data_IF_673270484160
#
_entry.id   IF_673270484160
#
_cell.length_a   1.000
_cell.length_b   1.000
_cell.length_c   1.000
_cell.angle_alpha   90.00
_cell.angle_beta   90.00
_cell.angle_gamma   90.00
#
_symmetry.space_group_name_H-M   'P 1'
#
loop_
_entity.id
_entity.type
_entity.pdbx_description
1 polymer ?
#
# COMPACT_ATOMS: atom_id res chain seq x y z
N UNK A 1 17.34 1.86 26.55
CA UNK A 1 15.92 2.03 25.96
C UNK A 1 16.88 1.68 24.78
N UNK A 2 17.13 0.61 24.19
CA UNK A 2 17.55 0.97 22.82
C UNK A 2 17.07 0.41 21.53
N UNK A 3 17.01 1.76 20.74
CA UNK A 3 16.39 1.97 19.84
C UNK A 3 15.78 0.49 18.96
N UNK A 4 14.35 -0.17 18.97
CA UNK A 4 13.98 -1.00 18.24
C UNK A 4 14.27 -0.95 16.46
N UNK A 5 15.31 -1.52 16.17
CA UNK A 5 15.14 -1.40 14.54
C UNK A 5 13.56 -1.51 13.44
N UNK A 6 11.98 -2.02 14.41
CA UNK A 6 11.17 -1.91 13.42
C UNK A 6 10.80 -0.08 14.34
N UNK A 7 10.63 0.67 13.74
CA UNK A 7 10.42 1.81 13.86
C UNK A 7 9.48 2.14 13.08
N UNK A 8 8.29 1.73 13.03
CA UNK A 8 7.00 2.26 12.19
C UNK A 8 5.38 2.73 13.32
N UNK A 9 5.73 3.81 13.78
CA UNK A 9 4.56 4.69 14.70
C UNK A 9 4.73 5.35 15.52
N UNK A 10 5.12 5.36 16.55
CA UNK A 10 5.44 6.16 17.99
C UNK A 10 6.93 6.73 17.71
N UNK A 11 7.89 6.16 17.39
CA UNK A 11 9.06 6.51 16.80
C UNK A 11 9.06 7.46 15.39
N UNK A 12 8.29 8.04 15.19
CA UNK A 12 8.21 8.39 13.63
C UNK A 12 9.36 10.24 13.87
N UNK A 13 9.90 10.10 12.97
CA UNK A 13 11.11 11.21 13.09
C UNK A 13 9.82 12.76 12.68
N UNK A 14 9.22 12.46 11.59
CA UNK A 14 8.18 13.40 11.32
C UNK A 14 6.67 12.49 11.30
N UNK A 15 5.65 12.88 12.18
CA UNK A 15 4.29 12.23 11.99
C UNK A 15 3.93 12.91 11.89
N UNK A 16 4.13 14.50 11.56
CA UNK A 16 2.82 15.50 11.19
C UNK A 16 2.42 15.38 9.75
N UNK A 17 3.44 15.13 8.81
CA UNK A 17 3.80 15.28 7.89
C UNK A 17 3.19 14.05 7.39
N UNK A 18 3.82 12.60 7.56
CA UNK A 18 3.47 11.52 7.52
C UNK A 18 1.63 11.89 7.74
N UNK A 19 0.70 11.97 8.37
CA UNK A 19 -0.26 11.65 8.83
C UNK A 19 -1.17 12.51 7.69
N UNK A 20 -0.19 13.88 7.25
CA UNK A 20 -1.51 14.79 6.13
C UNK A 20 -1.37 13.68 4.83
N UNK A 21 0.31 13.50 4.12
CA UNK A 21 0.36 12.54 3.43
C UNK A 21 -0.58 11.65 3.35
N UNK A 22 -1.41 10.67 4.42
CA UNK A 22 -1.81 9.55 4.59
C UNK A 22 -3.20 10.11 4.50
N UNK A 23 -3.89 11.09 4.98
CA UNK A 23 -5.10 11.58 4.76
C UNK A 23 -5.26 12.01 2.99
N UNK A 24 -4.06 12.85 2.32
CA UNK A 24 -4.14 12.93 1.16
C UNK A 24 -4.33 11.66 0.49
N UNK A 25 -3.28 11.04 0.14
CA UNK A 25 -3.84 9.07 -0.24
C UNK A 25 -5.16 8.84 0.21
N UNK A 26 -5.78 8.52 1.02
CA UNK A 26 -7.25 8.54 1.26
C UNK A 26 -7.76 8.78 0.34
N UNK A 27 -7.54 10.11 0.57
CA UNK A 27 -8.84 11.05 -0.68
C UNK A 27 -8.43 10.92 -1.89
N UNK A 28 -6.98 10.24 -2.04
CA UNK A 28 -7.03 9.62 -3.56
C UNK A 28 -7.03 8.91 -4.15
N UNK A 29 -7.63 7.36 -3.28
CA UNK A 29 -8.43 6.37 -2.80
C UNK A 29 -9.74 6.51 -3.29
N UNK A 30 -10.09 7.62 -2.51
CA UNK A 30 -11.54 7.95 -2.59
C UNK A 30 -11.98 8.41 -4.83
N UNK A 31 -10.74 9.60 -4.74
CA UNK A 31 -11.10 9.76 -6.02
C UNK A 31 -10.77 8.62 -7.12
N UNK A 32 -9.72 7.97 -7.19
CA UNK A 32 -9.36 6.63 -7.79
C UNK A 32 -10.40 5.74 -7.93
N UNK A 33 -11.74 5.46 -6.63
CA UNK A 33 -12.71 4.63 -6.78
C UNK A 33 -13.46 5.46 -7.41
N UNK A 34 -14.07 6.80 -7.47
CA UNK A 34 -14.80 7.62 -8.23
C UNK A 34 -14.58 7.64 -10.11
N UNK A 35 -13.18 7.67 -10.10
CA UNK A 35 -12.41 7.46 -11.91
C UNK A 35 -13.06 5.89 -12.42
N UNK A 36 -12.86 4.71 -11.67
CA UNK A 36 -13.23 3.57 -11.85
C UNK A 36 -14.88 3.36 -12.32
N UNK A 37 -15.05 4.25 -11.12
CA UNK A 37 -17.27 3.67 -11.48
C UNK A 37 -17.58 4.69 -12.65
N UNK A 38 -16.58 5.86 -12.84
CA UNK A 38 -17.73 6.16 -13.84
C UNK A 38 -16.48 5.86 -15.68
N UNK A 39 -15.33 5.03 -15.29
CA UNK A 39 -14.60 4.87 -16.23
C UNK A 39 -13.48 6.09 -17.26
N UNK A 40 -13.38 6.99 -16.21
CA UNK A 40 -12.50 8.01 -16.44
C UNK A 40 -10.80 7.71 -16.64
N UNK A 41 -10.49 7.23 -17.10
CA UNK A 41 -9.41 6.34 -17.10
C UNK A 41 -7.91 7.51 -17.11
N UNK A 42 -7.75 8.61 -17.57
CA UNK A 42 -7.11 9.70 -17.11
C UNK A 42 -7.14 10.25 -15.64
N UNK A 43 -7.89 9.87 -14.62
CA UNK A 43 -8.12 10.28 -13.80
C UNK A 43 -7.72 9.31 -12.92
N UNK A 44 -8.16 8.22 -13.24
CA UNK A 44 -7.20 6.54 -12.66
C UNK A 44 -5.96 6.64 -12.48
N UNK A 45 -5.59 6.46 -13.82
CA UNK A 45 -4.11 6.78 -14.04
C UNK A 45 -3.55 7.98 -13.17
N UNK A 46 -3.67 9.54 -13.25
CA UNK A 46 -3.06 10.09 -12.20
C UNK A 46 -3.84 9.65 -10.90
N UNK A 47 -4.25 9.26 -10.29
CA UNK A 47 -4.45 8.40 -9.18
C UNK A 47 -3.53 7.61 -8.89
N UNK A 48 -3.44 6.78 -9.59
CA UNK A 48 -2.28 5.90 -9.35
C UNK A 48 -0.74 6.69 -9.51
N UNK A 49 -0.05 7.65 -10.36
CA UNK A 49 1.01 8.35 -10.26
C UNK A 49 1.48 9.01 -8.62
N UNK A 50 0.05 9.21 -8.36
CA UNK A 50 -0.02 10.27 -6.68
C UNK A 50 -0.03 8.94 -5.90
N UNK A 51 -0.54 8.00 -5.82
CA UNK A 51 -0.01 6.86 -5.08
C UNK A 51 1.04 7.05 -4.82
N UNK A 52 1.36 6.46 -6.01
CA UNK A 52 3.29 5.87 -6.03
C UNK A 52 4.34 7.16 -5.26
N UNK A 53 3.79 8.47 -5.78
CA UNK A 53 4.39 9.91 -5.56
C UNK A 53 4.77 9.83 -3.79
N UNK A 54 3.27 10.09 -3.30
CA UNK A 54 2.90 9.78 -1.98
C UNK A 54 3.37 8.75 -1.07
N UNK A 55 3.69 7.58 -1.60
CA UNK A 55 4.67 6.51 -0.93
C UNK A 55 6.50 6.92 -0.58
N UNK A 56 6.43 7.12 -1.87
CA UNK A 56 8.19 7.83 -2.20
C UNK A 56 7.96 8.83 -0.96
N UNK A 57 7.45 9.69 -0.75
CA UNK A 57 7.53 11.14 -0.37
C UNK A 57 7.47 10.85 1.23
N UNK A 58 7.05 9.89 1.76
CA UNK A 58 6.27 9.18 2.91
C UNK A 58 7.97 8.91 3.18
N UNK A 59 8.36 7.78 2.78
CA UNK A 59 9.77 6.82 2.83
C UNK A 59 10.89 8.02 3.16
N UNK A 60 11.19 9.45 2.31
CA UNK A 60 11.73 10.12 2.02
C UNK A 60 11.63 11.08 2.93
N UNK A 61 10.23 11.17 4.15
CA UNK A 61 10.37 11.93 5.25
C UNK A 61 10.55 11.16 6.30
N UNK A 62 10.61 10.08 6.49
CA UNK A 62 10.82 9.07 7.42
C UNK A 62 11.48 7.95 6.86
N UNK A 63 12.52 8.15 6.54
CA UNK A 63 13.44 6.84 6.04
C UNK A 63 13.92 5.46 7.11
N UNK A 64 13.49 4.72 6.83
CA UNK A 64 13.91 3.03 7.59
C UNK A 64 13.41 1.98 6.82
N UNK A 65 14.33 0.94 7.42
CA UNK A 65 14.26 -0.21 6.71
C UNK A 65 12.94 -0.88 6.99
N UNK A 66 12.68 -1.14 8.11
CA UNK A 66 10.70 -1.58 8.04
C UNK A 66 9.95 -1.08 7.36
N UNK A 67 9.79 0.57 6.72
CA UNK A 67 9.25 1.19 5.94
C UNK A 67 9.16 0.65 4.42
N UNK A 68 10.47 0.27 4.11
CA UNK A 68 11.02 0.00 2.74
C UNK A 68 10.11 -1.44 2.40
N UNK A 69 10.50 -2.15 3.46
CA UNK A 69 9.59 -3.62 3.83
C UNK A 69 8.94 -3.76 4.12
N UNK A 70 7.85 -2.92 4.49
CA UNK A 70 6.75 -2.42 4.31
C UNK A 70 5.64 -2.13 2.83
N UNK A 71 6.20 -1.21 2.23
CA UNK A 71 5.78 -0.69 1.19
C UNK A 71 6.45 -2.35 0.10
N UNK A 72 7.45 -3.44 0.17
CA UNK A 72 7.60 -4.56 -0.94
C UNK A 72 6.69 -5.49 -0.46
N UNK A 73 6.70 -5.49 0.77
CA UNK A 73 5.92 -6.72 1.61
C UNK A 73 4.28 -6.83 1.37
N UNK A 74 4.17 -5.66 2.02
CA UNK A 74 2.71 -5.11 2.46
C UNK A 74 1.91 -4.52 1.37
N UNK A 75 2.33 -4.29 0.43
CA UNK A 75 1.81 -3.30 -0.74
C UNK A 75 1.94 -3.97 -2.16
N UNK A 76 3.42 -4.14 -2.89
CA UNK A 76 3.99 -4.38 -4.15
C UNK A 76 3.25 -5.69 -4.02
N UNK A 77 4.23 -6.86 -3.46
CA UNK A 77 3.76 -8.00 -3.81
C UNK A 77 2.59 -8.88 -3.72
N UNK A 78 2.17 -8.39 -1.82
CA UNK A 78 0.87 -8.93 -2.18
C UNK A 78 -0.38 -8.05 -3.44
N UNK A 79 -0.07 -7.38 -4.11
CA UNK A 79 -0.81 -6.30 -5.18
C UNK A 79 -0.48 -7.25 -6.18
N UNK A 80 0.83 -7.86 -6.18
CA UNK A 80 1.30 -8.76 -7.60
C UNK A 80 0.72 -10.00 -7.65
N UNK A 81 0.80 -10.73 -6.61
CA UNK A 81 0.40 -12.15 -6.18
C UNK A 81 -1.82 -11.74 -6.16
N UNK A 82 -2.00 -10.90 -5.58
CA UNK A 82 -3.82 -10.20 -5.96
C UNK A 82 -4.04 -10.41 -7.07
N UNK A 83 -3.58 -9.65 -8.14
CA UNK A 83 -4.16 -9.55 -9.66
C UNK A 83 -3.60 -11.08 -10.25
N UNK A 84 -2.39 -11.18 -10.31
CA UNK A 84 -1.83 -12.91 -10.85
C UNK A 84 -3.28 -13.75 -10.80
N UNK A 85 -3.29 -14.09 -8.99
CA UNK A 85 -4.44 -15.34 -8.70
C UNK A 85 -6.13 -14.55 -8.79
N UNK A 86 -6.53 -13.30 -8.74
CA UNK A 86 -7.91 -12.86 -8.90
C UNK A 86 -8.04 -13.01 -10.59
N UNK A 87 -7.25 -11.81 -11.65
CA UNK A 87 -7.53 -12.46 -12.82
C UNK A 87 -7.63 -13.61 -13.52
N UNK A 88 -6.71 -14.78 -13.00
CA UNK A 88 -6.12 -15.82 -13.46
C UNK A 88 -7.69 -16.73 -13.11
N UNK A 89 -8.15 -16.09 -11.94
CA UNK A 89 -9.39 -17.47 -11.47
C UNK A 89 -10.43 -16.64 -12.23
N UNK A 90 -10.44 -15.67 -12.60
CA UNK A 90 -11.08 -14.50 -13.59
C UNK A 90 -11.42 -15.52 -15.04
N UNK A 91 -10.25 -15.73 -15.61
CA UNK A 91 -10.20 -16.85 -16.71
C UNK A 91 -10.67 -18.00 -16.78
N UNK A 92 -9.93 -18.64 -15.64
CA UNK A 92 -10.18 -19.77 -15.49
C UNK A 92 -11.84 -20.37 -15.38
N UNK A 93 -12.57 -19.48 -14.92
CA UNK A 93 -13.69 -19.75 -14.48
C UNK A 93 -14.88 -19.34 -15.51
N UNK A 94 -14.20 -18.83 -16.80
CA UNK A 94 -15.19 -18.46 -17.80
C UNK A 94 -15.74 -17.12 -17.76
N UNK A 95 -15.16 -16.33 -16.88
CA UNK A 95 -16.10 -14.84 -16.54
C UNK A 95 -15.19 -13.53 -17.15
N UNK A 96 -13.63 -13.61 -17.64
CA UNK A 96 -13.13 -13.10 -18.79
C UNK A 96 -12.22 -13.49 -19.75
N UNK A 97 -11.91 -12.43 -20.95
CA UNK A 97 -11.79 -13.63 -22.13
C UNK A 97 -9.92 -13.82 -21.73
N UNK A 98 -9.00 -14.40 -22.33
CA UNK A 98 -7.55 -15.31 -21.85
C UNK A 98 -7.18 -14.48 -22.59
N UNK A 99 -7.49 -13.56 -23.35
CA UNK A 99 -6.97 -12.83 -24.31
C UNK A 99 -6.66 -11.18 -23.64
N UNK A 100 -7.74 -10.75 -22.77
CA UNK A 100 -7.49 -10.00 -21.96
C UNK A 100 -6.46 -10.00 -20.44
N UNK A 101 -5.95 -11.35 -20.29
CA UNK A 101 -5.40 -11.43 -19.27
C UNK A 101 -4.50 -10.67 -18.40
N UNK A 102 -3.56 -10.51 -19.25
CA UNK A 102 -2.05 -8.90 -18.91
C UNK A 102 -2.91 -8.24 -19.20
N UNK A 103 -4.14 -7.42 -19.41
CA UNK A 103 -4.05 -6.10 -19.49
C UNK A 103 -5.19 -5.93 -18.43
N UNK A 104 -5.67 -7.60 -18.00
CA UNK A 104 -6.34 -7.46 -16.39
C UNK A 104 -5.51 -7.12 -15.08
N UNK A 105 -4.61 -8.29 -15.00
CA UNK A 105 -3.26 -8.20 -14.26
C UNK A 105 -2.76 -6.80 -14.29
N UNK A 106 -2.73 -6.19 -15.25
CA UNK A 106 -1.75 -4.60 -15.12
C UNK A 106 -2.72 -3.75 -14.72
N UNK A 107 -3.59 -3.32 -14.14
CA UNK A 107 -5.18 -2.76 -14.24
C UNK A 107 -5.20 -3.58 -12.76
N UNK A 108 -5.34 -4.64 -12.36
CA UNK A 108 -5.38 -5.07 -11.24
C UNK A 108 -4.47 -4.38 -10.14
N UNK A 109 -3.11 -4.78 -10.63
CA UNK A 109 -2.10 -4.67 -9.82
C UNK A 109 -2.09 -3.22 -9.44
N UNK A 110 -2.05 -2.37 -10.40
CA UNK A 110 -2.29 -1.19 -10.18
C UNK A 110 -3.44 -0.23 -9.35
N UNK A 111 -4.83 -1.17 -9.29
CA UNK A 111 -6.06 -0.89 -8.80
C UNK A 111 -5.56 -0.94 -7.22
N UNK A 112 -4.62 -2.49 -6.85
CA UNK A 112 -4.44 -2.85 -5.36
C UNK A 112 -3.51 -1.73 -4.80
N UNK A 113 -2.61 -1.42 -5.86
CA UNK A 113 -1.39 -0.41 -5.56
C UNK A 113 -2.10 0.70 -4.57
N UNK A 114 -2.92 0.96 -5.12
CA UNK A 114 -3.79 2.57 -4.64
C UNK A 114 -4.39 2.04 -3.57
N UNK A 115 -5.21 0.53 -3.18
CA UNK A 115 -5.98 0.62 -1.84
C UNK A 115 -5.51 0.21 -1.12
N UNK A 116 -3.91 -0.86 -1.10
CA UNK A 116 -3.14 -1.32 -0.05
C UNK A 116 -2.21 0.03 0.27
N UNK A 117 -1.98 0.58 -0.53
CA UNK A 117 -1.24 1.87 -0.08
C UNK A 117 -1.91 2.94 0.76
N UNK A 118 -3.13 3.39 0.96
CA UNK A 118 -4.24 3.75 1.56
C UNK A 118 -4.42 3.44 2.26
N UNK A 119 -4.87 1.83 2.43
CA UNK A 119 -5.40 1.33 3.49
C UNK A 119 -4.43 0.45 4.65
N UNK A 120 -3.28 0.04 3.95
CA UNK A 120 -2.28 -1.03 4.22
C UNK A 120 -1.84 0.18 5.77
N UNK A 121 -1.02 1.35 4.76
CA UNK A 121 -0.37 2.09 5.43
C UNK A 121 -0.77 2.85 6.89
N UNK A 122 -2.16 3.38 6.95
CA UNK A 122 -2.94 3.83 8.44
C UNK A 122 -2.61 2.37 9.23
N UNK A 123 -3.09 1.39 8.58
CA UNK A 123 -3.51 0.13 9.47
C UNK A 123 -2.22 -0.43 9.77
N UNK A 124 -0.77 -0.40 8.95
CA UNK A 124 0.59 -0.27 9.72
C UNK A 124 0.79 0.03 10.98
N UNK A 125 0.39 1.83 10.57
CA UNK A 125 1.22 2.65 11.57
C UNK A 125 0.23 2.33 13.38
N UNK A 126 -0.95 1.77 13.19
CA UNK A 126 -1.55 1.99 14.21
C UNK A 126 -1.46 0.82 14.78
N UNK A 127 -1.53 -0.75 14.27
CA UNK A 127 -1.27 -2.34 14.94
C UNK A 127 0.21 -1.93 15.02
N UNK A 128 1.20 -1.11 14.44
CA UNK A 128 2.46 -1.48 15.12
C UNK A 128 2.88 -0.84 16.08
N UNK A 129 2.41 0.14 16.47
CA UNK A 129 1.86 0.64 17.96
C UNK A 129 1.26 -0.06 18.89
N UNK A 130 0.47 -0.67 18.24
CA UNK A 130 -0.47 -1.34 19.39
C UNK A 130 0.50 -2.76 19.77
N UNK A 131 1.00 -3.43 18.33
CA UNK A 131 1.63 -4.73 18.62
C UNK A 131 2.93 -4.24 19.41
N UNK A 132 3.50 -3.18 19.19
CA UNK A 132 4.99 -3.19 20.14
C UNK A 132 4.60 -2.78 21.82
N UNK A 133 3.36 -2.82 22.35
CA UNK A 133 2.78 -2.85 23.68
C UNK A 133 2.35 -4.06 24.16
N UNK A 134 2.61 -4.92 23.73
CA UNK A 134 2.33 -6.54 23.86
C UNK A 134 3.84 -7.57 24.04
N UNK A 135 3.37 -8.28 24.94
CA UNK A 135 4.43 -9.17 25.17
C UNK A 135 4.42 -10.18 24.02
N UNK A 136 4.53 -10.10 22.96
CA UNK A 136 4.62 -11.05 21.87
C UNK A 136 5.91 -9.85 20.53
N UNK A 137 5.85 -8.86 21.04
CA UNK A 137 7.41 -7.99 20.22
C UNK A 137 8.02 -8.79 20.81
N UNK A 138 9.12 -8.61 19.68
CA UNK A 138 10.65 -9.15 20.04
C UNK A 138 11.44 -7.86 19.22
N UNK A 139 12.32 -7.41 20.23
CA UNK A 139 13.31 -6.42 19.67
C UNK A 139 14.05 -6.99 18.68
N UNK A 140 14.78 -6.07 17.59
CA UNK A 140 15.90 -6.62 17.28
C UNK A 140 15.75 -8.04 16.79
N UNK A 141 14.49 -8.57 16.24
CA UNK A 141 14.66 -9.77 15.06
C UNK A 141 14.98 -10.07 13.88
N UNK A 142 15.70 -8.97 13.07
CA UNK A 142 16.43 -8.77 12.25
C UNK A 142 17.90 -8.09 12.58
N UNK A 143 18.74 -7.88 14.02
CA UNK A 143 19.44 -7.55 13.81
C UNK A 143 20.80 -8.00 13.68
#
# INVERSE_FOLDING_TARGET
>A
LTKTDVDIGKDLKRPKPLYILLGILVINLIIAAIATALGLTEIWITALIIAIVLIVCMYIINPSRPWLLFVIFGIVLPSLISALIGVGILVLAGFAPAEGYWIGVIGWFAGDLIVLSAIATPMMIVLTTKIKKTSIFVENWFA
#
